data_IF_108895840886
#
_entry.id   IF_108895840886
#
_cell.length_a   1.000
_cell.length_b   1.000
_cell.length_c   1.000
_cell.angle_alpha   90.00
_cell.angle_beta   90.00
_cell.angle_gamma   90.00
#
_symmetry.space_group_name_H-M   'P 1'
#
loop_
_entity.id
_entity.type
_entity.pdbx_description
1 polymer ?
#
# COMPACT_ATOMS: atom_id res chain seq x y z
N UNK A 1 4.88 5.06 -17.57
CA UNK A 1 5.61 6.07 -16.42
C UNK A 1 4.89 6.58 -15.36
N UNK A 2 5.10 6.99 -13.89
CA UNK A 2 4.53 7.61 -13.37
C UNK A 2 4.80 9.05 -12.67
N UNK A 3 3.43 9.65 -12.85
CA UNK A 3 3.32 11.13 -12.70
C UNK A 3 3.21 11.90 -11.19
N UNK A 4 3.70 12.81 -10.96
CA UNK A 4 2.91 12.97 -9.61
C UNK A 4 2.72 14.22 -9.41
N UNK A 5 1.81 14.74 -8.44
CA UNK A 5 1.34 15.72 -8.27
C UNK A 5 2.60 17.18 -8.23
N UNK A 6 2.20 18.39 -8.46
CA UNK A 6 1.31 18.81 -9.34
C UNK A 6 1.61 18.99 -11.18
N UNK A 7 2.34 17.99 -11.53
CA UNK A 7 2.85 18.27 -12.98
C UNK A 7 1.87 16.88 -13.64
N UNK A 8 1.96 16.03 -13.08
CA UNK A 8 1.15 14.62 -13.26
C UNK A 8 2.12 14.25 -14.39
N UNK A 9 1.53 13.55 -15.42
CA UNK A 9 2.04 12.79 -16.92
C UNK A 9 2.43 11.60 -16.69
N UNK A 10 1.43 10.77 -15.47
CA UNK A 10 1.67 9.37 -15.44
C UNK A 10 0.62 8.72 -16.70
N UNK A 11 1.63 7.17 -16.84
CA UNK A 11 1.06 6.57 -18.12
C UNK A 11 1.02 5.13 -17.53
N UNK A 12 -0.29 4.56 -17.67
CA UNK A 12 -0.22 3.49 -17.36
C UNK A 12 -1.34 2.40 -18.42
N UNK A 13 0.01 1.80 -18.97
CA UNK A 13 -1.25 0.06 -19.93
C UNK A 13 -1.76 -0.54 -19.22
N UNK A 14 -3.29 -0.77 -19.23
CA UNK A 14 -3.39 -1.77 -18.70
C UNK A 14 -4.16 -3.11 -19.93
N UNK A 15 -3.14 -4.41 -19.98
CA UNK A 15 -4.00 -5.30 -20.40
C UNK A 15 -4.44 -6.21 -19.93
N UNK A 16 -5.70 -6.69 -19.95
CA UNK A 16 -6.47 -8.21 -19.83
C UNK A 16 -6.88 -8.72 -20.95
N UNK A 17 -7.03 -10.29 -20.42
CA UNK A 17 -7.62 -10.89 -20.92
C UNK A 17 -9.45 -11.12 -20.26
N UNK A 18 -10.61 -11.12 -21.66
CA UNK A 18 -11.69 -11.03 -20.84
C UNK A 18 -11.93 -12.76 -20.15
N UNK A 19 -12.86 -12.60 -19.35
CA UNK A 19 -13.21 -13.61 -18.68
C UNK A 19 -14.71 -14.13 -19.45
N UNK A 20 -14.73 -15.40 -19.62
CA UNK A 20 -16.80 -15.95 -19.75
C UNK A 20 -17.37 -16.01 -18.82
N UNK A 21 -17.07 -16.05 -17.55
CA UNK A 21 -17.66 -15.72 -16.48
C UNK A 21 -16.94 -15.14 -15.20
N UNK A 22 -17.02 -14.90 -14.48
CA UNK A 22 -16.84 -14.23 -12.64
C UNK A 22 -17.05 -14.74 -12.03
N UNK A 23 -15.96 -15.92 -11.41
CA UNK A 23 -16.51 -17.20 -10.05
C UNK A 23 -16.66 -15.90 -8.69
N UNK A 24 -17.66 -15.93 -8.00
CA UNK A 24 -18.24 -15.84 -6.91
C UNK A 24 -16.82 -15.51 -5.58
N UNK A 25 -16.17 -14.76 -5.19
CA UNK A 25 -15.21 -14.33 -4.15
C UNK A 25 -15.96 -14.65 -2.69
N UNK A 26 -15.61 -15.88 -1.89
CA UNK A 26 -16.40 -16.04 -0.86
C UNK A 26 -14.74 -15.66 0.34
N UNK A 27 -15.22 -14.74 0.94
CA UNK A 27 -14.42 -13.64 1.52
C UNK A 27 -15.49 -14.02 2.88
N UNK A 28 -15.83 -15.07 3.60
CA UNK A 28 -16.53 -15.14 4.88
C UNK A 28 -15.68 -15.11 6.23
N UNK A 29 -14.76 -15.60 5.98
CA UNK A 29 -13.47 -15.38 7.31
C UNK A 29 -11.99 -14.73 6.36
N UNK A 30 -12.51 -14.38 7.80
CA UNK A 30 -10.72 -13.17 7.58
C UNK A 30 -9.31 -14.37 7.37
N UNK A 31 -9.89 -15.13 8.51
CA UNK A 31 -8.13 -15.99 8.69
C UNK A 31 -7.18 -14.77 9.61
N UNK A 32 -6.16 -15.54 9.68
CA UNK A 32 -4.83 -14.42 10.64
C UNK A 32 -3.76 -14.22 9.19
N UNK A 33 -3.56 -13.00 9.95
CA UNK A 33 -2.20 -12.25 8.95
C UNK A 33 -1.43 -13.05 9.21
N UNK A 34 -0.85 -13.74 7.82
CA UNK A 34 0.50 -14.38 7.74
C UNK A 34 1.70 -13.32 7.26
N UNK A 35 1.71 -12.63 6.53
CA UNK A 35 2.50 -11.56 5.74
C UNK A 35 2.16 -9.91 5.98
N UNK A 36 3.21 -8.94 6.31
CA UNK A 36 3.22 -7.79 5.67
C UNK A 36 4.01 -7.24 5.02
N UNK A 37 3.96 -6.85 3.77
CA UNK A 37 4.79 -6.05 2.74
C UNK A 37 4.56 -4.90 1.90
N UNK A 38 5.31 -4.36 1.64
CA UNK A 38 5.05 -3.24 0.84
C UNK A 38 6.35 -2.22 0.23
N UNK A 39 6.25 -1.68 -0.46
CA UNK A 39 6.94 -0.10 -1.11
C UNK A 39 6.66 0.98 -0.47
N UNK A 40 7.64 1.22 -0.04
CA UNK A 40 8.25 3.04 0.18
C UNK A 40 8.87 3.47 -1.00
N UNK A 41 8.52 4.34 -1.63
CA UNK A 41 8.99 4.69 -3.33
C UNK A 41 9.78 6.44 -2.76
N UNK A 42 10.41 7.04 -3.60
CA UNK A 42 10.92 8.30 -3.35
C UNK A 42 11.21 8.38 -5.73
N UNK A 43 10.83 9.53 -5.96
CA UNK A 43 11.12 10.13 -7.14
C UNK A 43 11.83 11.38 -7.78
N UNK A 44 12.02 11.76 -8.30
CA UNK A 44 12.57 12.85 -9.55
C UNK A 44 13.69 13.31 -7.96
N UNK A 45 14.22 14.33 -7.83
CA UNK A 45 15.09 14.73 -6.59
C UNK A 45 15.06 14.15 -5.14
N UNK A 46 14.15 13.67 -4.91
CA UNK A 46 13.94 13.46 -3.38
C UNK A 46 15.17 12.51 -3.41
N UNK A 47 15.93 12.25 -2.15
CA UNK A 47 17.11 11.23 -1.59
C UNK A 47 16.08 10.52 -1.20
N UNK A 48 16.68 9.16 -1.59
CA UNK A 48 16.13 7.60 -1.53
C UNK A 48 16.26 7.56 0.09
N UNK A 49 17.14 8.45 0.86
CA UNK A 49 16.94 8.21 2.35
C UNK A 49 15.08 8.26 2.89
N UNK A 50 15.03 9.38 2.27
CA UNK A 50 13.26 9.34 2.21
C UNK A 50 12.18 8.17 2.31
N UNK A 51 12.68 7.47 1.36
CA UNK A 51 11.88 5.95 1.21
C UNK A 51 12.24 4.80 2.13
N UNK A 52 13.62 5.13 2.46
CA UNK A 52 14.25 4.30 3.83
C UNK A 52 13.51 4.51 5.31
N UNK A 53 13.37 5.85 5.46
CA UNK A 53 12.79 6.70 6.89
C UNK A 53 11.56 6.02 6.68
N UNK A 54 10.30 6.47 5.83
CA UNK A 54 9.30 6.24 5.70
C UNK A 54 8.68 4.54 6.20
N UNK A 55 10.02 3.56 5.67
CA UNK A 55 9.56 2.11 5.41
C UNK A 55 10.21 1.74 7.04
N UNK A 56 11.30 2.66 7.78
CA UNK A 56 11.69 1.99 8.64
C UNK A 56 10.51 2.49 9.80
N UNK A 57 9.91 3.62 9.77
CA UNK A 57 9.06 4.19 10.32
C UNK A 57 7.55 3.58 10.55
N UNK A 58 7.10 2.75 9.22
CA UNK A 58 6.09 2.57 9.36
C UNK A 58 6.14 0.62 10.08
N UNK A 59 7.15 0.34 9.92
CA UNK A 59 7.90 -1.50 10.32
C UNK A 59 7.72 -0.70 11.75
N UNK A 60 8.40 0.15 12.35
CA UNK A 60 8.60 0.46 14.02
C UNK A 60 7.10 0.60 14.21
N UNK A 61 6.09 1.26 13.51
CA UNK A 61 4.68 1.78 14.34
C UNK A 61 3.89 0.02 14.04
N UNK A 62 3.83 -0.74 12.69
CA UNK A 62 3.50 -2.04 13.02
C UNK A 62 4.08 -2.79 14.15
N UNK A 63 5.58 -2.97 14.33
CA UNK A 63 6.24 -3.87 15.59
C UNK A 63 5.10 -3.79 16.52
N UNK A 64 4.30 -2.40 16.72
CA UNK A 64 4.10 -2.01 18.84
C UNK A 64 2.86 -3.20 18.58
N UNK A 65 2.17 -3.47 17.24
CA UNK A 65 0.61 -4.42 17.72
C UNK A 65 1.10 -5.89 16.79
N UNK A 66 2.18 -5.93 16.09
CA UNK A 66 2.21 -7.00 15.05
C UNK A 66 3.41 -7.73 15.55
N UNK A 67 3.80 -8.62 16.43
CA UNK A 67 5.20 -8.85 17.18
C UNK A 67 5.63 -9.73 16.12
N UNK A 68 4.85 -10.99 15.78
CA UNK A 68 5.90 -12.52 15.74
C UNK A 68 5.59 -12.49 14.27
N UNK A 69 5.42 -11.47 13.58
CA UNK A 69 5.29 -11.75 12.06
C UNK A 69 6.60 -11.24 10.99
N UNK A 70 6.42 -12.07 9.92
CA UNK A 70 7.46 -11.04 8.70
C UNK A 70 6.66 -9.95 8.31
N UNK A 71 7.69 -8.96 8.26
CA UNK A 71 7.38 -7.45 7.70
C UNK A 71 8.40 -7.29 7.10
N UNK A 72 8.10 -6.85 5.55
CA UNK A 72 9.40 -6.25 4.56
C UNK A 72 8.93 -5.13 3.78
N UNK A 73 8.77 -3.91 3.70
CA UNK A 73 8.50 -2.69 3.18
C UNK A 73 9.91 -2.41 2.61
N UNK A 74 9.97 -2.52 1.06
CA UNK A 74 11.12 -2.58 0.30
C UNK A 74 11.04 -0.93 0.22
N UNK A 75 12.30 -0.22 0.45
CA UNK A 75 12.51 1.58 -0.05
C UNK A 75 13.40 1.26 -1.22
N UNK A 76 12.40 2.10 -2.14
CA UNK A 76 12.74 2.01 -3.68
C UNK A 76 13.10 3.74 -4.58
N UNK A 77 14.13 3.46 -5.27
CA UNK A 77 14.01 5.17 -5.93
C UNK A 77 13.42 4.60 -7.10
N UNK A 78 12.35 5.51 -7.92
CA UNK A 78 12.02 5.24 -9.06
C UNK A 78 12.99 5.76 -9.82
N UNK A 79 13.32 4.92 -11.12
CA UNK A 79 14.14 5.51 -12.34
C UNK A 79 13.70 6.87 -12.80
N UNK A 80 14.88 7.46 -12.95
CA UNK A 80 14.83 8.99 -13.71
C UNK A 80 13.90 9.25 -15.31
N UNK A 81 14.02 8.12 -15.95
CA UNK A 81 13.46 8.66 -17.03
C UNK A 81 11.82 7.17 -16.83
N UNK A 82 11.49 6.65 -15.49
CA UNK A 82 10.54 6.38 -15.11
C UNK A 82 9.50 6.99 -14.37
N UNK A 83 10.01 8.34 -13.94
CA UNK A 83 9.45 9.35 -13.00
C UNK A 83 8.93 10.57 -13.82
N UNK A 84 7.95 11.35 -14.41
CA UNK A 84 7.67 13.01 -13.96
C UNK A 84 7.98 13.50 -12.47
N UNK A 85 8.43 14.64 -12.34
CA UNK A 85 8.27 15.18 -11.39
C UNK A 85 8.75 14.55 -9.79
N UNK A 86 8.52 15.31 -8.94
CA UNK A 86 8.85 14.89 -7.39
C UNK A 86 7.92 14.48 -6.61
N UNK A 87 8.21 12.97 -6.14
CA UNK A 87 6.95 12.67 -5.45
C UNK A 87 7.64 11.52 -4.46
N UNK A 88 6.79 11.83 -3.25
CA UNK A 88 7.10 10.29 -2.56
C UNK A 88 5.89 9.02 -1.74
N UNK A 89 5.81 8.54 -1.39
CA UNK A 89 4.74 7.61 -0.93
C UNK A 89 5.24 6.03 -0.60
N UNK A 90 4.15 5.33 0.20
CA UNK A 90 4.54 4.06 0.81
C UNK A 90 3.16 3.53 0.45
N UNK A 91 2.95 2.33 0.03
CA UNK A 91 2.02 1.46 0.03
C UNK A 91 2.51 -0.02 1.13
N UNK A 92 1.82 -0.35 1.92
CA UNK A 92 1.94 -1.35 3.02
C UNK A 92 0.86 -2.49 2.98
N UNK A 93 0.72 -3.50 2.67
CA UNK A 93 -0.30 -4.41 2.26
C UNK A 93 -0.09 -6.12 3.26
N UNK A 94 -0.91 -6.39 4.09
CA UNK A 94 -1.30 -7.58 5.00
C UNK A 94 -2.12 -8.22 4.09
N UNK A 95 -1.23 -9.43 4.49
CA UNK A 95 -2.50 -10.84 3.48
C UNK A 95 -2.81 -12.17 4.85
N UNK A 96 -3.83 -12.66 5.07
CA UNK A 96 -4.14 -13.06 5.18
C UNK A 96 -4.28 -15.07 5.03
N UNK A 97 -4.49 -15.64 6.03
CA UNK A 97 -4.52 -17.17 5.82
C UNK A 97 -5.55 -17.69 4.56
N UNK A 98 -6.65 -16.81 4.19
CA UNK A 98 -8.07 -17.36 2.96
C UNK A 98 -7.64 -16.20 2.43
N UNK A 99 -6.90 -15.19 2.41
CA UNK A 99 -6.66 -14.48 0.63
C UNK A 99 -6.55 -13.10 1.10
N UNK A 100 -7.46 -13.02 1.96
CA UNK A 100 -7.99 -11.18 2.42
C UNK A 100 -7.00 -10.68 2.51
N UNK A 101 -6.78 -9.16 1.45
CA UNK A 101 -5.76 -8.45 1.60
C UNK A 101 -6.33 -7.06 1.79
N UNK A 102 -5.23 -6.55 2.95
CA UNK A 102 -5.81 -5.31 3.53
C UNK A 102 -4.62 -4.00 3.49
N UNK A 103 -5.01 -3.26 2.57
CA UNK A 103 -3.73 -2.31 2.02
C UNK A 103 -3.57 -0.98 3.49
N UNK A 104 -2.48 0.03 3.32
CA UNK A 104 -2.88 0.91 4.12
C UNK A 104 -1.75 1.83 3.21
N UNK A 105 -1.70 3.36 2.60
CA UNK A 105 -1.30 3.92 1.96
C UNK A 105 -0.40 5.40 2.51
N UNK A 106 0.80 6.34 2.48
CA UNK A 106 -0.07 7.59 2.24
C UNK A 106 0.85 8.12 1.26
N UNK A 107 1.03 9.50 1.34
CA UNK A 107 1.98 10.43 -0.39
C UNK A 107 2.66 11.28 0.76
N UNK A 108 3.89 11.71 0.14
CA UNK A 108 4.51 12.85 0.72
C UNK A 108 3.70 14.03 0.73
N UNK A 109 3.56 14.99 0.86
CA UNK A 109 3.33 16.18 1.09
C UNK A 109 3.93 17.62 2.01
N UNK A 110 4.06 18.45 1.15
CA UNK A 110 4.84 19.63 1.82
C UNK A 110 4.29 20.04 3.65
N UNK A 111 5.50 19.95 3.93
CA UNK A 111 5.83 19.72 5.33
C UNK A 111 5.56 19.27 6.41
N UNK A 112 5.24 17.61 5.48
CA UNK A 112 5.29 16.23 6.35
C UNK A 112 6.60 15.64 6.04
N UNK A 113 6.95 15.31 7.37
CA UNK A 113 8.34 14.49 7.62
C UNK A 113 8.03 13.24 7.24
N UNK A 114 8.70 12.09 6.78
CA UNK A 114 8.92 11.23 6.31
C UNK A 114 8.47 10.07 7.07
N UNK A 115 9.00 10.32 8.27
CA UNK A 115 8.69 8.87 9.01
C UNK A 115 6.91 9.45 9.31
N UNK A 116 6.62 10.46 9.10
CA UNK A 116 4.68 10.95 9.61
C UNK A 116 4.04 10.41 8.62
N UNK A 117 4.60 10.18 7.49
CA UNK A 117 3.95 9.75 6.42
C UNK A 117 4.17 7.95 6.47
N UNK A 118 4.89 7.18 6.54
CA UNK A 118 5.30 5.47 6.86
C UNK A 118 4.02 5.75 8.18
N UNK A 119 4.31 6.68 9.16
CA UNK A 119 3.14 6.20 10.09
C UNK A 119 1.54 6.21 10.16
N UNK A 120 1.54 7.40 9.09
CA UNK A 120 0.00 7.04 8.85
C UNK A 120 -0.42 6.33 7.80
N UNK A 121 0.61 5.43 6.74
CA UNK A 121 -0.13 4.09 6.04
C UNK A 121 0.12 3.20 7.08
N UNK A 122 1.11 2.96 8.29
CA UNK A 122 0.94 1.64 8.91
C UNK A 122 -0.61 2.24 10.03
N UNK A 123 -0.89 3.10 10.31
CA UNK A 123 -1.64 3.29 10.92
C UNK A 123 -3.29 3.35 10.30
N UNK A 124 -3.27 3.15 8.89
CA UNK A 124 -4.31 3.15 8.37
C UNK A 124 -4.27 1.48 8.22
N UNK A 125 -3.71 0.93 8.29
CA UNK A 125 -3.49 -0.93 7.87
C UNK A 125 -3.96 -1.67 8.76
N UNK A 126 -3.26 -1.01 10.49
CA UNK A 126 -3.77 -1.60 11.48
C UNK A 126 -4.96 -0.96 11.96
N UNK A 127 -5.59 0.21 11.37
CA UNK A 127 -7.13 0.33 11.59
C UNK A 127 -8.00 -0.60 10.37
N UNK A 128 -7.72 -0.90 9.69
CA UNK A 128 -8.23 -1.96 8.69
C UNK A 128 -8.16 -3.07 9.40
N UNK A 129 -7.24 -3.48 9.87
CA UNK A 129 -7.11 -5.02 10.88
C UNK A 129 -7.81 -4.88 11.70
N UNK A 130 -7.92 -3.89 12.55
CA UNK A 130 -8.74 -3.43 13.65
C UNK A 130 -10.26 -3.94 13.14
N UNK A 131 -10.71 -3.29 12.57
CA UNK A 131 -12.03 -3.06 12.15
C UNK A 131 -13.03 -4.12 11.79
N UNK A 132 -12.16 -5.34 11.36
CA UNK A 132 -12.18 -6.90 11.52
C UNK A 132 -13.26 -7.58 10.72
N UNK A 133 -13.29 -6.59 9.72
CA UNK A 133 -13.98 -6.92 8.29
C UNK A 133 -13.16 -8.04 7.23
N UNK A 134 -13.25 -8.41 6.57
CA UNK A 134 -12.54 -9.35 5.48
C UNK A 134 -12.16 -8.43 4.30
N UNK A 135 -12.39 -7.51 3.99
CA UNK A 135 -11.98 -6.51 3.16
C UNK A 135 -11.57 -4.66 3.87
N UNK A 136 -10.83 -3.98 3.92
CA UNK A 136 -10.23 -2.74 3.87
C UNK A 136 -11.49 -2.02 3.14
N UNK A 137 -11.87 -0.81 3.74
CA UNK A 137 -12.81 0.17 3.56
C UNK A 137 -12.91 0.75 2.09
N UNK A 138 -11.50 1.04 1.60
CA UNK A 138 -11.57 1.53 0.14
C UNK A 138 -11.88 0.04 -0.97
N UNK A 139 -11.58 -1.16 -0.75
CA UNK A 139 -11.81 -2.07 -1.47
C UNK A 139 -13.31 -2.63 -1.41
N UNK A 140 -13.99 -2.51 -0.24
CA UNK A 140 -15.48 -2.64 -0.07
C UNK A 140 -16.58 -2.51 -1.42
N UNK A 141 -16.67 -1.06 -1.93
CA UNK A 141 -17.21 0.06 -3.23
C UNK A 141 -16.67 -1.14 -4.73
N UNK A 142 -15.18 -1.92 -4.60
CA UNK A 142 -15.46 -2.17 -5.61
C UNK A 142 -15.66 -3.84 -5.56
N UNK A 143 -15.57 -4.30 -4.74
CA UNK A 143 -16.26 -5.60 -4.71
C UNK A 143 -17.68 -6.02 -4.63
N UNK A 144 -18.55 -4.71 -4.41
CA UNK A 144 -19.95 -4.91 -4.60
C UNK A 144 -20.22 -4.48 -5.71
N UNK A 145 -20.02 -4.61 -6.81
CA UNK A 145 -20.29 -4.69 -8.06
C UNK A 145 -20.39 -6.15 -9.05
N UNK A 146 -19.78 -6.87 -7.88
CA UNK A 146 -19.73 -8.72 -8.44
C UNK A 146 -20.47 -9.44 -6.98
N UNK A 147 -22.09 -8.90 -6.60
CA UNK A 147 -22.93 -9.68 -5.69
C UNK A 147 -22.38 -11.13 -6.19
N UNK A 148 -22.40 -12.63 -5.93
CA UNK A 148 -23.21 -13.61 -5.60
C UNK A 148 -23.75 -13.95 -7.57
#
# INVERSE_FOLDING_TARGET
MRGYYPKGGGEVIIQMSPVKQLNPINLTDRGSVTKIHGRAFVAGVLPFKVAKDMAAAAVRCIRKEVRDLYVNIQPVQEPKDQAFGNGNGIIIIAETSTGCLFAGSSLGKRGVSADKVGIEAAEMLLANLRHGGTVDEYLQDQLMEFPE
#
